data_IF_093770448030
#
_entry.id   IF_093770448030
#
_cell.length_a   1.000
_cell.length_b   1.000
_cell.length_c   1.000
_cell.angle_alpha   90.00
_cell.angle_beta   90.00
_cell.angle_gamma   90.00
#
_symmetry.space_group_name_H-M   'P 1'
#
loop_
_entity.id
_entity.type
_entity.pdbx_description
1 polymer ?
#
# COMPACT_ATOMS: atom_id res chain seq x y z
N UNK A 1 -1.22 22.10 4.91
CA UNK A 1 -2.41 21.65 5.92
C UNK A 1 -2.00 20.26 6.31
N UNK A 2 -1.46 20.77 7.69
CA UNK A 2 -1.03 19.19 8.40
C UNK A 2 -2.02 19.28 9.81
N UNK A 3 -1.81 17.47 9.72
CA UNK A 3 -2.79 16.78 10.62
C UNK A 3 -1.84 16.92 12.09
N UNK A 4 -2.71 17.61 13.14
CA UNK A 4 -2.41 18.11 14.63
C UNK A 4 -2.54 17.02 15.45
N UNK A 5 -3.27 15.85 15.51
CA UNK A 5 -4.15 15.32 16.29
C UNK A 5 -5.20 14.22 15.36
N UNK A 6 -5.39 12.86 16.07
CA UNK A 6 -6.28 12.03 15.37
C UNK A 6 -7.06 11.80 16.96
N UNK A 7 -7.90 11.71 17.19
CA UNK A 7 -8.59 11.29 18.30
C UNK A 7 -9.70 9.69 18.11
N UNK A 8 -9.43 8.84 18.88
CA UNK A 8 -10.55 7.25 18.45
C UNK A 8 -11.54 7.95 19.03
N UNK A 9 -12.64 7.55 18.27
CA UNK A 9 -14.02 7.67 18.42
C UNK A 9 -14.34 6.93 19.97
N UNK A 10 -15.22 7.59 21.18
CA UNK A 10 -15.36 7.27 22.50
C UNK A 10 -14.03 8.08 23.26
N UNK A 11 -13.39 8.13 23.17
CA UNK A 11 -12.53 9.29 24.08
C UNK A 11 -12.55 10.40 24.39
N UNK A 12 -12.29 11.13 25.32
CA UNK A 12 -12.17 12.31 25.87
C UNK A 12 -12.43 13.39 24.45
N UNK A 13 -13.04 14.08 24.55
CA UNK A 13 -13.14 15.50 23.49
C UNK A 13 -13.92 14.73 22.09
N UNK A 14 -14.03 13.19 22.19
CA UNK A 14 -15.31 13.06 20.81
C UNK A 14 -16.80 13.10 21.37
N UNK A 15 -17.25 12.64 22.74
CA UNK A 15 -18.42 12.32 22.94
C UNK A 15 -19.23 12.97 22.40
N UNK A 16 -19.26 14.10 21.66
CA UNK A 16 -20.35 14.97 21.22
C UNK A 16 -20.56 14.20 19.82
N UNK A 17 -19.46 13.83 18.75
CA UNK A 17 -19.71 13.47 17.93
C UNK A 17 -19.93 11.93 18.11
N UNK A 18 -19.68 11.11 18.99
CA UNK A 18 -20.36 10.01 19.13
C UNK A 18 -22.02 10.02 19.71
N UNK A 19 -22.30 11.16 19.82
CA UNK A 19 -23.85 11.10 19.96
C UNK A 19 -24.62 11.38 19.11
N UNK A 20 -23.96 12.16 17.51
CA UNK A 20 -24.10 12.41 16.81
C UNK A 20 -23.95 11.43 15.35
N UNK A 21 -23.19 10.87 15.40
CA UNK A 21 -22.72 10.05 14.55
C UNK A 21 -23.00 8.59 14.97
N UNK A 22 -23.12 7.87 16.16
CA UNK A 22 -23.31 6.47 16.74
C UNK A 22 -22.27 5.83 16.38
N UNK A 23 -22.36 4.75 16.45
CA UNK A 23 -21.16 3.36 15.80
C UNK A 23 -20.65 3.70 14.56
N UNK A 24 -20.91 4.48 13.59
CA UNK A 24 -19.98 4.75 12.42
C UNK A 24 -19.02 6.12 12.03
N UNK A 25 -18.70 6.46 13.55
CA UNK A 25 -18.01 7.67 14.12
C UNK A 25 -16.69 6.88 14.03
N UNK A 26 -15.62 6.69 12.97
CA UNK A 26 -14.38 6.22 13.19
C UNK A 26 -13.45 7.30 14.50
N UNK A 27 -13.32 8.24 13.45
CA UNK A 27 -12.45 9.48 14.43
C UNK A 27 -12.75 10.55 14.69
N UNK A 28 -11.98 11.29 15.16
CA UNK A 28 -12.45 13.30 14.47
C UNK A 28 -10.61 13.64 14.63
N UNK A 29 -10.45 14.43 13.33
CA UNK A 29 -9.03 14.77 12.87
C UNK A 29 -9.13 16.44 13.16
N UNK A 30 -7.87 16.62 13.99
CA UNK A 30 -7.85 18.40 13.85
C UNK A 30 -6.73 18.85 12.99
N UNK A 31 -6.58 19.75 12.11
CA UNK A 31 -5.62 19.66 11.07
C UNK A 31 -5.77 21.79 10.71
N UNK A 32 -4.35 22.23 10.94
CA UNK A 32 -3.95 23.34 10.57
C UNK A 32 -3.51 23.73 9.03
N UNK A 33 -4.01 25.09 9.06
CA UNK A 33 -3.78 25.52 7.89
C UNK A 33 -2.92 26.81 8.63
N UNK A 34 -1.80 26.63 8.54
CA UNK A 34 -0.97 27.82 8.99
C UNK A 34 -0.78 29.35 8.14
N UNK A 35 -1.19 28.66 6.49
CA UNK A 35 -1.09 29.76 5.36
C UNK A 35 -2.20 30.59 5.29
N UNK A 36 -3.27 30.00 5.36
CA UNK A 36 -4.79 30.85 5.88
C UNK A 36 -5.14 31.16 7.09
N UNK A 37 -4.09 30.31 7.89
CA UNK A 37 -4.55 30.67 9.56
C UNK A 37 -5.90 30.09 10.04
N UNK A 38 -6.21 28.79 9.13
CA UNK A 38 -7.38 28.11 9.85
C UNK A 38 -6.79 27.08 10.54
N UNK A 39 -7.94 26.49 11.25
CA UNK A 39 -8.37 25.05 11.83
C UNK A 39 -9.34 24.68 11.32
N UNK A 40 -9.50 23.42 10.89
CA UNK A 40 -10.14 22.31 10.64
C UNK A 40 -10.23 21.46 11.79
N UNK A 41 -11.86 21.06 11.76
CA UNK A 41 -11.72 19.97 12.90
C UNK A 41 -12.67 19.04 11.66
N UNK A 42 -12.10 16.98 11.19
CA UNK A 42 -13.20 16.88 10.79
C UNK A 42 -13.66 15.81 10.92
N UNK A 43 -14.14 15.23 11.03
CA UNK A 43 -15.15 13.20 11.59
C UNK A 43 -14.77 12.65 9.69
N UNK A 44 -14.37 11.14 10.57
CA UNK A 44 -14.37 10.29 9.59
C UNK A 44 -15.17 9.39 10.26
N UNK A 45 -16.37 9.41 9.25
CA UNK A 45 -17.32 8.35 9.41
C UNK A 45 -17.70 7.01 8.60
N UNK A 46 -18.00 6.31 9.13
CA UNK A 46 -18.63 4.87 7.67
C UNK A 46 -19.70 5.07 7.01
N UNK A 47 -19.67 5.45 5.74
CA UNK A 47 -20.63 5.43 4.76
C UNK A 47 -21.21 4.65 4.36
N UNK A 48 -20.86 3.53 4.34
CA UNK A 48 -21.30 1.95 3.40
C UNK A 48 -20.57 0.69 4.40
N UNK A 49 -21.10 -0.22 4.95
CA UNK A 49 -20.06 -1.51 5.47
C UNK A 49 -21.04 -2.68 4.24
N UNK A 50 -19.43 -2.94 3.78
CA UNK A 50 -20.26 -4.11 2.48
C UNK A 50 -18.86 -5.56 2.93
N UNK A 51 -19.57 -6.95 2.69
CA UNK A 51 -18.67 -8.07 2.71
C UNK A 51 -17.81 -8.07 1.31
N UNK A 52 -16.50 -7.44 1.88
CA UNK A 52 -15.74 -7.59 1.68
C UNK A 52 -14.73 -9.04 1.11
N UNK A 53 -14.54 -9.90 0.66
CA UNK A 53 -13.89 -11.15 0.27
C UNK A 53 -12.26 -10.51 -0.74
N UNK A 54 -11.38 -10.28 0.43
CA UNK A 54 -10.05 -10.33 0.04
C UNK A 54 -9.38 -11.00 -1.10
N UNK A 55 -9.45 -10.73 -2.29
CA UNK A 55 -8.56 -11.85 -3.49
C UNK A 55 -7.69 -12.35 -3.00
N UNK A 56 -7.63 -13.97 -2.10
CA UNK A 56 -6.49 -14.15 -2.00
C UNK A 56 -5.99 -14.74 -3.02
N UNK A 57 -4.40 -14.54 -3.23
CA UNK A 57 -3.67 -14.68 -3.88
C UNK A 57 -3.49 -13.08 -4.84
N UNK A 58 -4.17 -12.01 -4.87
CA UNK A 58 -4.15 -10.96 -5.90
C UNK A 58 -2.64 -10.05 -5.52
N UNK A 59 -2.05 -10.24 -6.40
CA UNK A 59 -0.68 -9.47 -6.59
C UNK A 59 -0.97 -8.31 -7.60
N UNK A 60 -0.76 -6.99 -7.09
CA UNK A 60 -0.42 -6.03 -7.50
C UNK A 60 0.58 -6.31 -9.05
N UNK A 61 0.00 -5.66 -9.91
CA UNK A 61 1.25 -5.89 -11.01
C UNK A 61 2.38 -4.85 -11.02
N UNK A 62 1.62 -3.49 -10.42
CA UNK A 62 2.69 -2.82 -10.18
C UNK A 62 3.85 -3.28 -8.15
N UNK A 63 3.69 -4.18 -7.71
CA UNK A 63 4.56 -4.77 -6.70
C UNK A 63 5.80 -5.27 -7.03
N UNK A 64 6.45 -4.79 -6.58
CA UNK A 64 8.14 -5.15 -7.07
C UNK A 64 8.27 -6.54 -6.08
N UNK A 65 8.59 -7.63 -7.10
CA UNK A 65 8.95 -8.84 -7.32
C UNK A 65 10.41 -9.15 -7.25
N UNK A 66 10.84 -10.32 -6.43
CA UNK A 66 12.44 -10.95 -6.23
C UNK A 66 12.18 -12.18 -6.99
N UNK A 67 13.29 -11.90 -8.42
CA UNK A 67 12.74 -12.94 -9.34
C UNK A 67 14.44 -14.26 -9.05
N UNK A 68 14.22 -15.27 -9.58
CA UNK A 68 15.72 -16.06 -9.00
C UNK A 68 15.91 -16.34 -10.58
N UNK A 69 16.92 -15.97 -11.00
CA UNK A 69 17.51 -16.11 -12.23
C UNK A 69 18.92 -16.62 -12.36
N UNK A 70 19.57 -18.05 -12.83
CA UNK A 70 20.72 -18.63 -12.42
C UNK A 70 21.71 -17.84 -13.27
N UNK A 71 22.91 -17.56 -13.03
CA UNK A 71 23.96 -17.03 -13.32
C UNK A 71 24.68 -17.29 -14.89
N UNK A 72 24.14 -18.82 -15.49
CA UNK A 72 24.24 -19.09 -16.53
C UNK A 72 23.03 -19.00 -17.85
N UNK A 73 21.94 -18.53 -17.15
CA UNK A 73 20.63 -18.15 -17.79
C UNK A 73 21.24 -16.88 -18.61
N UNK A 74 22.26 -16.12 -19.49
CA UNK A 74 22.48 -15.34 -20.22
C UNK A 74 21.23 -14.50 -20.68
N UNK A 75 20.88 -15.45 -21.74
CA UNK A 75 19.44 -14.95 -22.16
C UNK A 75 18.82 -14.40 -21.09
N UNK A 76 17.84 -14.89 -20.78
CA UNK A 76 16.98 -14.22 -19.64
C UNK A 76 18.05 -13.12 -18.72
N UNK A 77 18.99 -12.93 -18.59
CA UNK A 77 19.44 -12.29 -17.57
C UNK A 77 19.10 -11.05 -19.08
N UNK A 78 19.63 -10.96 -20.34
CA UNK A 78 19.23 -9.87 -21.06
C UNK A 78 17.93 -9.26 -21.24
N UNK A 79 17.22 -10.61 -21.12
CA UNK A 79 15.66 -10.37 -21.72
C UNK A 79 15.09 -9.13 -20.36
N UNK A 80 15.26 -9.77 -19.12
CA UNK A 80 14.44 -9.21 -18.04
C UNK A 80 15.53 -7.44 -18.31
N UNK A 81 16.72 -7.67 -18.02
CA UNK A 81 17.63 -6.36 -18.13
C UNK A 81 16.65 -4.92 -19.29
N UNK A 82 16.21 -5.58 -20.28
CA UNK A 82 15.97 -5.07 -21.31
C UNK A 82 14.60 -4.52 -21.19
N UNK A 83 13.55 -5.53 -20.29
CA UNK A 83 12.40 -4.98 -19.69
C UNK A 83 12.54 -4.63 -18.18
N UNK A 84 13.36 -3.74 -17.91
CA UNK A 84 13.42 -2.69 -16.86
C UNK A 84 13.87 -3.25 -15.44
N UNK A 85 14.48 -4.91 -15.40
CA UNK A 85 14.39 -5.02 -14.07
C UNK A 85 15.85 -5.01 -13.59
N UNK A 86 15.74 -4.51 -12.55
CA UNK A 86 16.97 -4.15 -11.64
C UNK A 86 18.09 -5.50 -11.10
N UNK A 87 19.01 -6.04 -11.62
CA UNK A 87 19.71 -6.87 -10.78
C UNK A 87 20.04 -6.17 -8.94
N UNK A 88 19.69 -6.95 -7.88
CA UNK A 88 20.10 -6.35 -6.65
C UNK A 88 21.27 -7.42 -6.27
N UNK A 89 22.92 -6.62 -5.73
CA UNK A 89 23.79 -7.97 -5.45
C UNK A 89 23.33 -8.68 -4.05
N UNK A 90 22.30 -7.49 -3.49
CA UNK A 90 22.53 -8.14 -2.15
C UNK A 90 21.57 -9.00 -1.69
N UNK A 91 20.57 -9.17 -2.58
CA UNK A 91 19.65 -10.56 -2.89
C UNK A 91 20.10 -12.00 -3.48
N UNK A 92 20.90 -11.36 -4.32
CA UNK A 92 21.41 -12.00 -5.60
C UNK A 92 19.87 -12.14 -6.22
N UNK A 93 19.01 -11.37 -6.22
CA UNK A 93 17.91 -11.79 -7.16
C UNK A 93 17.62 -10.42 -8.32
N UNK A 94 16.68 -10.56 -9.12
CA UNK A 94 16.27 -9.05 -9.86
C UNK A 94 15.12 -8.55 -9.39
N UNK A 95 14.96 -7.56 -9.31
CA UNK A 95 13.71 -6.82 -9.26
C UNK A 95 12.91 -6.40 -10.02
N UNK A 96 12.22 -6.76 -10.30
CA UNK A 96 10.74 -6.10 -11.56
C UNK A 96 9.44 -5.66 -10.99
N UNK A 97 8.63 -5.18 -11.16
CA UNK A 97 7.33 -5.49 -10.81
C UNK A 97 6.52 -6.88 -11.67
N UNK A 98 5.36 -7.35 -10.90
CA UNK A 98 4.71 -8.37 -10.67
C UNK A 98 4.30 -8.39 -12.59
N UNK A 99 4.03 -7.62 -12.67
CA UNK A 99 3.69 -7.79 -14.16
C UNK A 99 4.23 -7.75 -15.13
N UNK A 100 5.94 -7.50 -15.14
CA UNK A 100 6.88 -7.88 -15.89
C UNK A 100 7.08 -9.02 -15.78
N UNK A 101 7.28 -9.56 -14.77
CA UNK A 101 7.37 -11.43 -14.22
C UNK A 101 6.20 -12.29 -15.33
N UNK A 102 5.18 -11.69 -14.83
CA UNK A 102 4.09 -12.22 -15.63
C UNK A 102 4.11 -12.67 -17.15
N UNK A 103 4.95 -11.19 -17.64
CA UNK A 103 4.73 -11.12 -19.35
C UNK A 103 5.65 -12.27 -19.44
N UNK A 104 6.56 -11.81 -18.83
CA UNK A 104 7.90 -12.79 -19.24
C UNK A 104 7.65 -14.22 -18.74
N UNK A 105 6.71 -14.89 -17.99
CA UNK A 105 6.80 -16.04 -17.44
C UNK A 105 7.39 -16.46 -16.66
N UNK A 106 7.95 -15.59 -15.69
CA UNK A 106 8.86 -16.19 -14.23
C UNK A 106 7.84 -16.31 -13.08
N UNK A 107 7.13 -16.30 -12.95
CA UNK A 107 6.33 -16.62 -11.82
C UNK A 107 6.64 -17.36 -10.98
N UNK A 108 6.73 -18.54 -11.61
CA UNK A 108 7.24 -19.89 -10.86
C UNK A 108 8.75 -19.44 -10.02
N UNK A 109 9.58 -18.63 -10.46
CA UNK A 109 10.87 -18.17 -10.27
C UNK A 109 10.87 -17.11 -9.15
N UNK A 110 9.29 -16.63 -8.54
CA UNK A 110 9.23 -15.19 -7.91
C UNK A 110 9.46 -16.26 -6.35
N UNK A 111 11.13 -15.04 -5.88
CA UNK A 111 11.04 -15.58 -4.62
C UNK A 111 9.71 -14.44 -3.09
N UNK A 112 8.98 -15.33 -2.75
CA UNK A 112 8.24 -14.65 -2.15
C UNK A 112 8.69 -14.74 -0.34
N UNK A 113 9.63 -15.25 -0.38
CA UNK A 113 10.44 -15.26 0.57
C UNK A 113 10.83 -13.68 1.17
N UNK A 114 10.71 -12.82 0.62
CA UNK A 114 11.79 -11.49 0.62
C UNK A 114 11.21 -10.07 0.77
#
# INVERSE_FOLDING_TARGET
MDIQRRIAAGAPGTKKYVQEYGDRLVCVRYKYDKVHGKKFKTVEIVVSEESWTPRRGYVPMNKNVYVRILAHEKRLQHLVRSAGATWLPDKLRWRMPYGTARSLGLEERIDWSC
#
